data_IF_812831489400
#
_entry.id   IF_812831489400
#
_cell.length_a   1.000
_cell.length_b   1.000
_cell.length_c   1.000
_cell.angle_alpha   90.00
_cell.angle_beta   90.00
_cell.angle_gamma   90.00
#
_symmetry.space_group_name_H-M   'P 1'
#
loop_
_entity.id
_entity.type
_entity.pdbx_description
1 polymer ?
#
# COMPACT_ATOMS: atom_id res chain seq x y z
N UNK A 1 50.44 -12.78 -1.93
CA UNK A 1 49.32 -11.86 -1.89
C UNK A 1 48.15 -12.14 -2.12
N UNK A 2 47.37 -12.77 -1.15
CA UNK A 2 46.19 -13.34 -1.33
C UNK A 2 44.99 -12.33 -1.25
N UNK A 3 44.61 -12.23 -2.66
CA UNK A 3 43.60 -11.09 -2.13
C UNK A 3 42.36 -12.08 -1.72
N UNK A 4 41.73 -11.89 -0.56
CA UNK A 4 40.26 -11.83 0.17
C UNK A 4 39.23 -11.25 -0.67
N UNK A 5 38.02 -11.79 -1.22
CA UNK A 5 36.97 -11.14 -1.67
C UNK A 5 36.18 -11.42 -0.79
N UNK A 6 35.50 -10.17 -0.47
CA UNK A 6 34.26 -10.37 0.90
C UNK A 6 32.94 -11.26 0.38
N UNK A 7 32.73 -12.17 0.81
CA UNK A 7 31.42 -13.53 0.89
C UNK A 7 30.48 -12.20 0.98
N UNK A 8 29.72 -12.07 -0.10
CA UNK A 8 28.02 -11.95 -0.17
C UNK A 8 27.04 -12.92 0.92
N UNK A 9 26.89 -12.27 2.01
CA UNK A 9 25.51 -13.43 2.56
C UNK A 9 24.64 -13.42 1.85
N UNK A 10 24.35 -14.52 1.18
CA UNK A 10 22.85 -14.81 0.50
C UNK A 10 22.23 -15.40 1.68
N UNK A 11 21.74 -13.81 2.17
CA UNK A 11 20.24 -14.10 2.39
C UNK A 11 19.10 -14.20 1.84
N UNK A 12 18.71 -15.43 1.31
CA UNK A 12 17.53 -16.19 1.21
C UNK A 12 16.28 -15.90 2.13
N UNK A 13 16.14 -14.85 2.10
CA UNK A 13 14.53 -14.98 3.35
C UNK A 13 14.61 -16.30 3.33
N UNK A 14 13.91 -16.92 4.47
CA UNK A 14 13.46 -18.03 4.81
C UNK A 14 12.14 -18.35 4.58
N UNK A 15 11.98 -18.97 3.32
CA UNK A 15 10.64 -19.73 3.27
C UNK A 15 10.25 -21.03 3.86
N UNK A 16 9.08 -20.98 4.84
CA UNK A 16 9.21 -22.49 5.71
C UNK A 16 9.36 -23.20 5.49
N UNK A 17 9.49 -23.54 4.05
CA UNK A 17 9.04 -25.13 3.64
C UNK A 17 9.84 -25.73 2.43
N UNK A 18 10.58 -26.69 2.13
CA UNK A 18 11.01 -26.72 0.79
C UNK A 18 10.33 -27.17 -0.31
N UNK A 19 9.05 -27.79 0.44
CA UNK A 19 8.02 -27.81 -0.87
C UNK A 19 7.36 -26.29 -0.96
N UNK A 20 6.80 -25.93 -2.01
CA UNK A 20 6.68 -24.45 -2.22
C UNK A 20 5.11 -24.13 -1.94
N UNK A 21 4.96 -23.40 -0.71
CA UNK A 21 3.09 -22.93 -0.27
C UNK A 21 2.35 -22.97 -1.35
N UNK A 22 1.33 -23.47 -1.34
CA UNK A 22 0.23 -23.60 -2.09
C UNK A 22 -0.18 -21.88 -2.21
N UNK A 23 0.26 -21.35 -3.61
CA UNK A 23 -0.75 -19.98 -3.92
C UNK A 23 -2.18 -19.82 -4.45
N UNK A 24 -2.63 -19.20 -4.09
CA UNK A 24 -3.95 -19.08 -4.82
C UNK A 24 -3.77 -18.70 -6.32
N UNK A 25 -4.45 -19.13 -7.32
CA UNK A 25 -4.71 -19.02 -8.84
C UNK A 25 -3.89 -17.35 -8.76
N UNK A 26 -4.42 -16.51 -8.02
CA UNK A 26 -4.36 -14.92 -8.23
C UNK A 26 -3.24 -14.31 -8.07
N UNK A 27 -2.44 -15.19 -6.89
CA UNK A 27 -1.63 -15.43 -6.15
C UNK A 27 -0.17 -15.77 -7.07
N UNK A 28 -0.31 -16.86 -7.69
CA UNK A 28 0.29 -17.56 -8.76
C UNK A 28 0.47 -16.28 -10.35
N UNK A 29 -0.72 -15.81 -10.85
CA UNK A 29 -0.37 -14.84 -11.66
C UNK A 29 0.47 -13.79 -11.33
N UNK A 30 0.09 -12.82 -10.25
CA UNK A 30 1.47 -12.20 -9.58
C UNK A 30 2.77 -12.24 -10.15
N UNK A 31 3.07 -14.01 -9.48
CA UNK A 31 4.53 -13.86 -9.59
C UNK A 31 4.77 -14.64 -11.12
N UNK A 32 3.87 -14.53 -11.87
CA UNK A 32 4.44 -14.79 -13.34
C UNK A 32 4.72 -13.67 -13.78
N UNK A 33 3.66 -12.53 -13.93
CA UNK A 33 4.25 -11.41 -13.83
C UNK A 33 5.48 -10.87 -13.66
N UNK A 34 6.40 -10.87 -12.29
CA UNK A 34 7.40 -10.66 -12.01
C UNK A 34 8.25 -11.74 -12.30
N UNK A 35 8.01 -12.98 -12.53
CA UNK A 35 8.96 -13.98 -13.56
C UNK A 35 9.44 -13.29 -15.60
N UNK A 36 7.77 -13.12 -15.91
CA UNK A 36 8.06 -12.24 -17.20
C UNK A 36 8.61 -10.96 -17.35
N UNK A 37 8.68 -10.61 -16.21
CA UNK A 37 9.50 -9.21 -16.11
C UNK A 37 10.81 -9.15 -16.35
N UNK A 38 11.33 -10.15 -15.09
CA UNK A 38 12.52 -10.54 -15.28
C UNK A 38 13.38 -11.40 -16.38
N UNK A 39 12.36 -11.97 -17.05
CA UNK A 39 12.93 -12.77 -18.23
C UNK A 39 12.97 -11.64 -19.89
N UNK A 40 12.13 -10.70 -19.17
CA UNK A 40 11.94 -9.83 -20.42
C UNK A 40 13.25 -8.35 -20.39
N UNK A 41 13.65 -8.51 -18.95
CA UNK A 41 15.11 -7.44 -18.49
C UNK A 41 16.17 -8.43 -19.22
N UNK A 42 16.23 -9.20 -18.81
CA UNK A 42 17.64 -10.08 -19.15
C UNK A 42 17.53 -10.24 -21.07
N UNK A 43 16.01 -10.03 -21.74
CA UNK A 43 16.48 -10.53 -23.49
C UNK A 43 15.99 -8.98 -23.69
N UNK A 44 16.20 -7.92 -23.19
CA UNK A 44 15.71 -6.66 -23.62
C UNK A 44 16.57 -6.19 -25.08
N UNK A 45 17.65 -6.27 -25.02
CA UNK A 45 18.14 -6.23 -26.93
C UNK A 45 17.29 -6.89 -27.28
N UNK A 46 17.00 -8.08 -27.53
CA UNK A 46 16.23 -8.75 -28.48
C UNK A 46 15.04 -8.40 -28.31
N UNK A 47 14.16 -7.70 -27.54
CA UNK A 47 13.02 -7.36 -27.53
C UNK A 47 12.56 -5.96 -28.30
N UNK A 48 14.18 -5.17 -27.71
CA UNK A 48 14.22 -3.86 -28.46
C UNK A 48 14.16 -4.14 -30.27
N UNK A 49 14.86 -5.09 -30.54
CA UNK A 49 15.21 -5.35 -31.94
C UNK A 49 13.68 -5.68 -32.46
N UNK A 50 13.00 -6.43 -32.01
CA UNK A 50 11.78 -7.13 -32.25
C UNK A 50 10.97 -5.34 -32.57
N UNK A 51 10.86 -4.80 -31.59
CA UNK A 51 10.45 -3.94 -31.35
C UNK A 51 10.41 -2.60 -32.35
N UNK A 52 11.50 -2.77 -32.57
CA UNK A 52 12.10 -1.81 -33.99
C UNK A 52 11.68 -1.89 -35.49
N UNK A 53 11.77 -3.77 -35.50
CA UNK A 53 11.13 -4.03 -37.04
C UNK A 53 9.64 -4.03 -36.62
N UNK A 54 9.02 -3.91 -35.77
CA UNK A 54 7.63 -4.18 -35.31
C UNK A 54 6.86 -2.28 -35.39
N UNK A 55 7.38 -1.30 -35.55
CA UNK A 55 7.51 -0.19 -35.52
C UNK A 55 6.72 0.07 -37.11
N UNK A 56 5.39 0.42 -36.83
CA UNK A 56 4.99 0.92 -38.35
C UNK A 56 4.59 -0.46 -38.88
N UNK A 57 4.31 -1.19 -38.68
CA UNK A 57 3.63 -2.89 -39.06
C UNK A 57 2.54 -3.55 -38.05
N UNK A 58 1.44 -3.30 -38.10
CA UNK A 58 0.06 -3.41 -37.65
C UNK A 58 0.09 -4.99 -38.27
N UNK A 59 -0.11 -5.40 -39.41
CA UNK A 59 -1.20 -6.65 -39.50
C UNK A 59 -0.24 -7.53 -40.06
N UNK A 60 1.14 -6.94 -40.94
CA UNK A 60 2.62 -8.03 -42.18
C UNK A 60 3.44 -8.62 -40.19
N UNK A 61 3.49 -7.96 -39.31
CA UNK A 61 4.83 -8.29 -38.28
C UNK A 61 4.98 -9.53 -38.30
N UNK A 62 4.30 -10.99 -38.12
CA UNK A 62 4.06 -12.00 -38.20
C UNK A 62 5.04 -12.55 -38.90
N UNK A 63 5.29 -11.62 -40.24
CA UNK A 63 5.57 -12.45 -41.14
C UNK A 63 7.18 -11.66 -41.33
N UNK A 64 7.31 -10.17 -41.12
CA UNK A 64 8.04 -9.11 -42.31
C UNK A 64 9.22 -9.49 -40.41
N UNK A 65 8.57 -9.77 -39.63
CA UNK A 65 9.79 -9.67 -38.06
C UNK A 65 9.81 -10.80 -37.73
N UNK A 66 9.82 -12.10 -38.35
CA UNK A 66 9.80 -13.43 -38.23
C UNK A 66 11.00 -13.87 -37.93
N UNK A 67 12.30 -13.47 -38.02
CA UNK A 67 13.34 -13.54 -37.78
C UNK A 67 13.93 -12.97 -36.63
N UNK A 68 13.50 -11.51 -36.07
CA UNK A 68 13.73 -11.03 -35.08
C UNK A 68 13.05 -11.46 -33.58
N UNK A 69 11.85 -12.10 -33.77
CA UNK A 69 10.54 -12.63 -33.02
C UNK A 69 11.56 -14.14 -33.04
N UNK A 70 12.15 -14.84 -33.74
CA UNK A 70 12.67 -15.98 -32.85
C UNK A 70 13.80 -16.02 -32.75
N UNK A 71 14.68 -15.02 -32.86
CA UNK A 71 15.86 -14.59 -31.40
C UNK A 71 15.63 -14.18 -30.38
N UNK A 72 14.46 -13.35 -30.40
CA UNK A 72 13.95 -12.74 -28.81
C UNK A 72 13.17 -14.04 -28.60
N UNK A 73 12.33 -14.87 -29.06
CA UNK A 73 11.79 -16.41 -28.16
C UNK A 73 13.03 -17.08 -27.91
N UNK A 74 14.18 -17.70 -28.87
CA UNK A 74 15.11 -17.96 -28.41
C UNK A 74 15.93 -17.49 -27.19
N UNK A 75 16.12 -16.33 -26.75
CA UNK A 75 16.48 -15.74 -25.34
C UNK A 75 15.91 -15.86 -24.10
N UNK A 76 14.08 -15.83 -24.69
CA UNK A 76 13.38 -16.00 -23.44
C UNK A 76 12.98 -17.36 -23.08
N UNK A 77 13.20 -18.44 -24.32
CA UNK A 77 13.38 -19.66 -24.07
C UNK A 77 14.76 -20.13 -22.62
N UNK A 78 16.05 -19.53 -23.04
CA UNK A 78 16.86 -19.66 -22.28
C UNK A 78 17.33 -19.36 -21.21
N UNK A 79 16.32 -18.04 -20.76
CA UNK A 79 16.25 -17.81 -19.28
C UNK A 79 15.04 -18.04 -18.79
N UNK A 80 13.97 -18.86 -19.22
CA UNK A 80 13.07 -19.71 -18.99
C UNK A 80 13.07 -20.85 -18.10
N UNK A 81 13.87 -20.74 -16.68
CA UNK A 81 14.15 -21.83 -15.85
C UNK A 81 13.65 -21.70 -14.83
N UNK A 82 13.19 -22.93 -13.91
CA UNK A 82 12.56 -23.36 -12.81
C UNK A 82 13.13 -22.32 -11.90
N UNK A 83 14.30 -22.36 -11.75
CA UNK A 83 15.60 -21.58 -10.97
C UNK A 83 14.71 -19.92 -10.67
N UNK A 84 14.35 -19.72 -11.83
CA UNK A 84 14.44 -18.14 -11.93
C UNK A 84 13.29 -17.42 -11.74
N UNK A 85 12.22 -18.77 -11.52
CA UNK A 85 10.78 -19.04 -11.65
C UNK A 85 10.48 -19.04 -10.18
N UNK A 86 11.47 -20.08 -9.52
CA UNK A 86 11.31 -20.24 -8.02
C UNK A 86 11.78 -18.29 -7.07
N UNK A 87 13.10 -17.92 -8.04
CA UNK A 87 13.85 -16.49 -7.22
C UNK A 87 12.63 -15.70 -7.62
N UNK A 88 11.77 -15.66 -8.54
CA UNK A 88 10.63 -14.89 -8.84
C UNK A 88 9.26 -15.08 -7.86
N UNK A 89 9.03 -16.41 -7.34
CA UNK A 89 8.31 -16.71 -5.99
C UNK A 89 8.79 -15.63 -4.91
N UNK A 90 10.28 -15.91 -4.42
CA UNK A 90 11.27 -15.74 -3.45
C UNK A 90 10.71 -14.13 -2.85
N UNK A 91 10.93 -12.99 -4.51
CA UNK A 91 11.19 -11.62 -4.19
C UNK A 91 9.62 -11.48 -3.98
N UNK A 92 8.56 -12.16 -4.86
CA UNK A 92 6.83 -11.98 -4.40
C UNK A 92 6.49 -11.92 -3.12
N UNK A 93 7.24 -13.15 -1.90
CA UNK A 93 7.29 -13.15 -1.07
C UNK A 93 7.92 -12.24 -0.41
N UNK A 94 8.56 -11.46 -0.35
CA UNK A 94 9.61 -10.42 0.19
C UNK A 94 8.81 -9.43 0.13
N UNK A 95 8.23 -8.65 -1.38
CA UNK A 95 7.19 -7.60 -1.37
C UNK A 95 6.15 -7.76 -0.61
N UNK A 96 5.44 -8.97 -0.26
CA UNK A 96 4.26 -8.88 0.67
C UNK A 96 4.59 -8.86 1.83
N UNK A 97 6.29 -9.56 2.76
CA UNK A 97 6.40 -8.92 3.66
C UNK A 97 6.47 -7.44 4.34
N UNK A 98 7.31 -7.31 2.73
CA UNK A 98 7.49 -5.68 3.22
C UNK A 98 6.18 -5.17 3.16
N UNK A 99 5.32 -4.89 2.05
CA UNK A 99 3.87 -4.57 2.49
C UNK A 99 3.29 -4.41 3.51
N UNK A 100 3.58 -5.74 4.33
CA UNK A 100 2.78 -6.40 5.90
C UNK A 100 3.89 -5.46 6.59
N UNK A 101 5.08 -5.28 7.10
CA UNK A 101 5.73 -4.45 7.77
C UNK A 101 5.32 -2.97 7.70
N UNK A 102 5.26 -2.11 6.48
CA UNK A 102 4.60 -1.03 6.01
C UNK A 102 3.34 -0.89 6.65
N UNK A 103 2.56 -1.41 6.20
CA UNK A 103 1.16 -1.13 7.03
C UNK A 103 1.41 -1.56 8.86
N UNK A 104 2.05 -2.73 9.06
CA UNK A 104 2.45 -2.24 10.77
C UNK A 104 3.20 -1.15 10.84
N UNK A 105 4.26 -0.52 10.58
CA UNK A 105 4.35 0.76 10.59
C UNK A 105 3.53 2.02 10.53
N UNK A 106 2.91 2.36 9.87
CA UNK A 106 1.71 3.36 9.78
C UNK A 106 0.82 2.90 10.68
N UNK A 107 0.34 1.54 10.87
CA UNK A 107 -0.96 1.87 11.84
C UNK A 107 0.09 1.69 13.47
N UNK A 108 0.93 1.85 13.43
CA UNK A 108 1.49 2.23 15.08
C UNK A 108 1.65 4.18 14.84
N UNK A 109 1.92 4.63 13.50
CA UNK A 109 2.37 5.86 13.15
C UNK A 109 0.93 6.37 13.47
N UNK A 110 -0.71 5.69 12.92
CA UNK A 110 -1.86 6.67 13.67
C UNK A 110 -2.19 6.34 14.71
N UNK A 111 -2.08 5.24 15.27
CA UNK A 111 -2.06 5.05 16.88
C UNK A 111 -1.73 6.04 17.86
N UNK A 112 0.36 6.30 17.23
CA UNK A 112 0.80 6.97 17.64
C UNK A 112 -0.05 8.83 17.61
N UNK A 113 -0.51 9.14 16.25
CA UNK A 113 -0.92 10.32 16.20
C UNK A 113 -2.54 10.23 16.52
N UNK A 114 -3.15 9.37 17.06
CA UNK A 114 -4.31 9.19 17.95
C UNK A 114 -4.48 9.60 19.09
N UNK A 115 -3.07 9.33 19.63
CA UNK A 115 -2.61 9.34 20.84
C UNK A 115 -2.32 10.84 21.58
N UNK A 116 -1.19 11.21 20.57
CA UNK A 116 -0.94 12.85 20.00
C UNK A 116 -2.01 13.53 19.96
N UNK A 117 -3.11 13.04 19.04
CA UNK A 117 -4.30 14.36 18.94
C UNK A 117 -4.77 14.43 20.28
N UNK A 118 -5.33 12.99 20.98
CA UNK A 118 -5.93 13.19 22.31
C UNK A 118 -5.03 14.07 23.14
N UNK A 119 -4.01 14.03 23.50
CA UNK A 119 -3.26 14.51 24.03
C UNK A 119 -2.89 16.00 23.56
N UNK A 120 -2.71 16.44 22.93
CA UNK A 120 -2.77 18.04 22.28
C UNK A 120 -4.23 18.39 22.09
N UNK A 121 -5.31 17.83 21.93
CA UNK A 121 -6.61 18.47 22.01
C UNK A 121 -7.22 18.07 23.21
N UNK A 122 -6.17 17.56 24.73
CA UNK A 122 -7.00 17.39 25.83
C UNK A 122 -6.89 19.20 26.57
N UNK A 123 -8.27 19.57 26.26
CA UNK A 123 -8.40 20.65 26.81
C UNK A 123 -7.86 20.39 28.58
N UNK A 124 -7.26 21.65 29.41
CA UNK A 124 -6.44 21.33 30.63
C UNK A 124 -8.47 21.26 31.30
N UNK A 125 -8.20 20.13 32.52
CA UNK A 125 -9.53 20.23 33.39
C UNK A 125 -10.24 21.88 33.53
N UNK A 126 -9.68 22.76 34.08
CA UNK A 126 -9.71 23.72 34.00
C UNK A 126 -10.64 24.35 32.83
N UNK A 127 -10.50 23.59 31.66
CA UNK A 127 -11.14 24.38 30.29
C UNK A 127 -12.42 23.54 29.97
N UNK A 128 -12.14 22.65 30.52
CA UNK A 128 -13.16 21.86 30.54
C UNK A 128 -14.29 22.34 31.52
N UNK A 129 -13.76 22.59 33.10
CA UNK A 129 -14.24 22.99 33.62
C UNK A 129 -15.09 24.00 33.80
N UNK A 130 -14.33 25.06 32.81
CA UNK A 130 -14.68 26.43 32.46
C UNK A 130 -15.73 26.63 31.79
N UNK A 131 -16.05 25.40 30.11
CA UNK A 131 -17.09 25.07 29.29
C UNK A 131 -18.24 24.39 30.11
N UNK A 132 -17.83 23.60 30.99
CA UNK A 132 -19.56 22.84 31.76
C UNK A 132 -19.69 24.43 32.35
N UNK A 133 -19.23 24.85 33.44
CA UNK A 133 -19.75 26.30 33.43
C UNK A 133 -20.21 27.18 33.09
N UNK A 134 -19.65 27.35 31.83
CA UNK A 134 -20.15 28.34 30.87
C UNK A 134 -21.84 27.94 30.18
N UNK A 135 -21.59 26.21 29.68
CA UNK A 135 -23.06 25.84 29.46
C UNK A 135 -23.86 25.31 30.69
N UNK A 136 -23.46 25.40 32.11
CA UNK A 136 -24.37 25.44 33.32
C UNK A 136 -25.00 26.71 32.73
N UNK A 137 -23.84 27.76 32.62
CA UNK A 137 -24.41 29.46 32.86
C UNK A 137 -25.64 29.62 31.79
N UNK A 138 -25.67 29.32 30.99
CA UNK A 138 -26.29 29.19 29.40
C UNK A 138 -27.73 28.41 29.37
N UNK A 139 -27.64 27.54 30.74
CA UNK A 139 -28.77 26.43 30.54
C UNK A 139 -29.29 27.00 31.89
N UNK A 140 -29.24 28.00 32.77
CA UNK A 140 -29.82 28.63 33.82
C UNK A 140 -30.46 29.97 33.00
N UNK A 141 -31.34 29.81 32.59
CA UNK A 141 -32.20 30.95 32.31
C UNK A 141 -32.21 31.60 32.36
N UNK A 142 -32.10 33.18 31.39
CA UNK A 142 -31.61 34.43 31.84
C UNK A 142 -33.28 34.38 32.83
N UNK A 143 -33.16 34.96 33.85
CA UNK A 143 -34.35 35.49 34.80
C UNK A 143 -34.53 36.85 34.58
N UNK A 144 -35.09 37.29 33.08
CA UNK A 144 -35.66 38.55 33.17
C UNK A 144 -36.15 38.98 34.44
N UNK A 145 -35.97 39.55 35.30
CA UNK A 145 -37.39 40.17 36.33
C UNK A 145 -37.01 39.04 37.21
N UNK A 146 -36.32 38.25 37.81
CA UNK A 146 -36.14 37.10 38.41
C UNK A 146 -36.75 36.11 38.53
N UNK A 147 -37.76 35.77 37.30
CA UNK A 147 -38.28 34.98 37.23
C UNK A 147 -37.80 33.83 35.89
N UNK A 148 -37.75 32.44 36.15
CA UNK A 148 -37.19 31.54 35.40
C UNK A 148 -38.20 31.28 33.99
N UNK A 149 -37.27 31.40 33.27
CA UNK A 149 -38.45 31.54 31.61
C UNK A 149 -39.59 30.25 31.66
N UNK A 150 -39.82 29.25 32.71
CA UNK A 150 -40.33 28.41 32.84
C UNK A 150 -42.01 29.21 33.67
N UNK A 151 -40.71 29.89 34.80
CA UNK A 151 -42.07 30.42 35.39
C UNK A 151 -43.03 32.15 35.33
N UNK A 152 -42.31 32.66 34.76
CA UNK A 152 -42.76 33.75 33.25
C UNK A 152 -44.21 34.08 33.22
N UNK A 153 -44.98 34.39 34.13
CA UNK A 153 -46.45 35.24 33.09
C UNK A 153 -46.50 34.91 31.72
N UNK A 154 -47.42 34.04 30.92
CA UNK A 154 -47.54 34.26 29.40
C UNK A 154 -48.23 35.90 29.32
N UNK A 155 -47.55 36.87 28.76
CA UNK A 155 -48.39 38.22 28.21
C UNK A 155 -50.05 37.80 27.65
N UNK A 156 -50.51 38.83 28.28
CA UNK A 156 -51.83 38.83 27.67
C UNK A 156 -52.65 38.88 26.10
N UNK A 157 -51.79 38.19 25.98
CA UNK A 157 -51.94 38.19 23.92
C UNK A 157 -52.23 36.72 23.31
N UNK A 158 -52.24 35.78 24.70
CA UNK A 158 -52.29 34.24 24.27
C UNK A 158 -53.99 33.35 24.35
N UNK A 159 -54.43 33.83 23.89
CA UNK A 159 -55.77 33.65 23.17
C UNK A 159 -55.93 33.26 21.66
N UNK A 160 -56.19 32.56 21.74
CA UNK A 160 -56.95 31.68 20.87
C UNK A 160 -56.71 30.11 20.64
#
# INVERSE_FOLDING_TARGET
MATDKPDVPDQRAGVPSRNPLPLSASQESQVRDIYYARVRSQCAEEIKAFAACALGRTLTVSFACRAEHRVMNNCMKLHATPEEHDAAREEWFAMRMERHRQRERKAKMAVAQEEFLREWWGLPEEVRASRQRELEKLGQAERVGGMTAKDRPHGPDGGR
#
